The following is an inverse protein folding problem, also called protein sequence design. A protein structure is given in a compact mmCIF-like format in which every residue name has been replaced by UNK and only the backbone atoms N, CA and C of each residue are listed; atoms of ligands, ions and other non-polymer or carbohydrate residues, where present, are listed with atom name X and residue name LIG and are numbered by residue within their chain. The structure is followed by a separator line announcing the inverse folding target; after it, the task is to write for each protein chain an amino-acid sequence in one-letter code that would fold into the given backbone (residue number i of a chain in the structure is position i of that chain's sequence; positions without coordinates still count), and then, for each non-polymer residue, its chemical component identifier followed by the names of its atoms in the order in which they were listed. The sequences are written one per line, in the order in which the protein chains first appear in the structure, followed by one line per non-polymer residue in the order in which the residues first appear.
data_IF_770708230000
#
_entry.id   IF_770708230000
#
_cell.length_a   1.000
_cell.length_b   1.000
_cell.length_c   1.000
_cell.angle_alpha   90.00
_cell.angle_beta   90.00
_cell.angle_gamma   90.00
#
_symmetry.space_group_name_H-M   'P 1'
#
loop_
_entity.id
_entity.type
_entity.pdbx_description
1 polymer ?
#
# COMPACT_ATOMS: atom_id res chain seq x y z
N UNK A 1 -13.63 10.72 -20.26
CA UNK A 1 -13.23 11.38 -19.69
C UNK A 1 -11.78 11.55 -19.14
N UNK A 2 -10.88 12.20 -19.73
CA UNK A 2 -9.26 12.03 -19.55
C UNK A 2 -9.01 12.76 -18.42
N UNK A 3 -7.96 12.42 -17.41
CA UNK A 3 -7.67 12.70 -16.02
C UNK A 3 -6.36 13.98 -16.52
N UNK A 4 -6.34 15.17 -15.73
CA UNK A 4 -5.77 16.39 -15.80
C UNK A 4 -5.10 16.38 -14.28
N UNK A 5 -3.83 16.86 -14.48
CA UNK A 5 -2.88 17.29 -13.19
C UNK A 5 -3.48 17.86 -12.04
N UNK A 6 -3.21 17.60 -11.15
CA UNK A 6 -3.82 17.97 -9.76
C UNK A 6 -5.46 17.97 -9.66
N UNK A 7 -6.02 17.31 -10.26
CA UNK A 7 -7.53 16.58 -10.12
C UNK A 7 -7.50 15.58 -8.88
N UNK A 8 -8.65 15.48 -7.89
CA UNK A 8 -8.88 15.01 -6.73
C UNK A 8 -9.93 14.39 -6.87
N UNK A 9 -9.92 12.79 -7.03
CA UNK A 9 -11.10 12.03 -7.00
C UNK A 9 -11.27 11.32 -5.86
N UNK A 10 -12.54 11.21 -5.50
CA UNK A 10 -13.15 10.24 -4.49
C UNK A 10 -13.39 8.98 -4.97
N UNK A 11 -13.52 7.73 -4.19
CA UNK A 11 -13.89 6.27 -4.77
C UNK A 11 -14.02 5.72 -3.68
N UNK A 12 -15.38 4.86 -3.69
CA UNK A 12 -15.48 3.61 -3.01
C UNK A 12 -14.74 2.64 -3.46
N UNK A 13 -14.20 2.33 -1.86
CA UNK A 13 -12.90 1.23 -1.45
C UNK A 13 -14.01 -0.11 -1.29
N UNK A 14 -13.83 -1.21 -1.90
CA UNK A 14 -14.30 -2.10 -1.69
C UNK A 14 -14.06 -3.33 -0.54
N UNK A 15 -12.59 -3.07 -0.07
CA UNK A 15 -12.07 -3.65 0.97
C UNK A 15 -12.35 -3.21 2.65
N UNK A 16 -12.34 -1.72 2.53
CA UNK A 16 -12.57 -0.92 3.11
C UNK A 16 -13.91 -0.55 4.17
N UNK A 17 -15.24 -0.74 3.29
CA UNK A 17 -16.67 -0.49 2.89
C UNK A 17 -16.64 0.94 3.21
N UNK A 18 -15.33 1.73 2.53
CA UNK A 18 -15.87 3.40 2.94
C UNK A 18 -14.92 4.36 1.58
N UNK A 19 -15.23 5.39 1.42
CA UNK A 19 -14.69 5.95 0.61
C UNK A 19 -13.45 6.35 0.55
N UNK A 20 -12.59 6.21 -0.01
CA UNK A 20 -10.97 7.08 -0.18
C UNK A 20 -10.88 7.88 -1.60
N UNK A 21 -9.83 8.89 -1.27
CA UNK A 21 -9.37 9.94 -2.14
C UNK A 21 -8.11 9.36 -2.34
N UNK A 22 -7.89 9.98 -4.63
CA UNK A 22 -6.47 10.09 -4.93
C UNK A 22 -6.48 11.00 -5.33
N UNK A 23 -5.20 12.18 -5.64
CA UNK A 23 -4.78 13.15 -6.77
C UNK A 23 -4.25 12.60 -7.65
N UNK A 24 -4.55 12.94 -8.75
CA UNK A 24 -3.68 13.00 -10.14
C UNK A 24 -2.41 13.99 -9.96
N UNK A 25 -1.19 13.52 -9.44
CA UNK A 25 -0.36 14.62 -9.04
C UNK A 25 0.29 15.20 -10.40
N UNK A 26 0.66 14.72 -11.73
CA UNK A 26 1.08 15.31 -12.88
C UNK A 26 0.38 14.09 -13.97
N UNK A 27 0.68 14.08 -15.48
CA UNK A 27 0.68 13.68 -16.41
C UNK A 27 2.34 13.37 -16.83
N UNK A 28 2.61 11.84 -16.88
CA UNK A 28 3.54 11.79 -17.33
C UNK A 28 4.06 11.68 -18.88
N UNK A 29 4.50 12.51 -19.64
CA UNK A 29 4.79 12.39 -20.72
C UNK A 29 5.32 11.21 -21.87
N UNK A 30 5.21 10.93 -22.85
CA UNK A 30 5.67 9.60 -23.20
C UNK A 30 7.34 9.09 -23.24
N UNK A 31 7.71 8.05 -22.76
CA UNK A 31 9.31 7.87 -23.04
C UNK A 31 9.33 6.80 -23.61
N UNK A 32 10.78 6.13 -23.29
CA UNK A 32 11.17 4.95 -23.91
C UNK A 32 10.15 3.47 -23.66
N UNK A 33 10.10 3.55 -22.68
CA UNK A 33 8.86 2.23 -22.31
C UNK A 33 7.61 2.28 -22.77
N UNK A 34 6.95 3.89 -22.64
CA UNK A 34 5.32 3.96 -23.48
C UNK A 34 5.30 5.09 -24.54
N UNK A 35 4.61 4.99 -25.31
CA UNK A 35 4.18 5.88 -27.36
C UNK A 35 3.14 7.05 -26.16
N UNK A 36 2.40 6.60 -25.35
CA UNK A 36 1.37 7.52 -24.51
C UNK A 36 1.88 7.88 -23.19
N UNK A 37 1.22 9.09 -23.27
CA UNK A 37 1.06 9.87 -21.88
C UNK A 37 -0.11 8.94 -20.90
N UNK A 38 0.99 8.98 -19.73
CA UNK A 38 -0.17 8.40 -18.21
C UNK A 38 -0.53 9.17 -17.14
N UNK A 39 -1.25 9.10 -16.42
CA UNK A 39 -1.47 10.04 -15.38
C UNK A 39 -0.64 9.54 -14.17
N UNK A 40 0.01 10.65 -13.41
CA UNK A 40 0.68 9.91 -12.22
C UNK A 40 -0.57 10.21 -11.20
N UNK A 41 -0.75 8.93 -10.24
CA UNK A 41 -1.80 9.06 -9.00
C UNK A 41 -1.56 8.83 -7.77
N UNK A 42 -1.33 9.51 -7.01
CA UNK A 42 -1.08 9.81 -5.42
C UNK A 42 -2.34 9.25 -4.61
N UNK A 43 -2.11 8.44 -3.93
CA UNK A 43 -3.06 8.13 -2.76
C UNK A 43 -3.30 8.79 -1.58
N UNK A 44 -4.51 9.09 -1.23
CA UNK A 44 -4.75 10.44 -0.38
C UNK A 44 -4.76 9.71 1.24
N UNK A 45 -4.74 10.35 2.30
CA UNK A 45 -4.64 10.34 3.61
C UNK A 45 -6.11 10.44 4.13
N UNK A 46 -7.05 10.15 3.75
CA UNK A 46 -8.36 10.36 3.71
C UNK A 46 -9.22 9.48 3.15
N UNK A 47 -10.17 9.14 4.48
CA UNK A 47 -11.55 7.95 4.79
C UNK A 47 -12.73 8.71 4.83
N UNK A 48 -13.53 8.37 4.37
CA UNK A 48 -14.87 9.10 4.94
C UNK A 48 -16.02 7.62 4.68
N UNK A 49 -17.18 7.71 5.57
CA UNK A 49 -18.65 7.04 5.13
C UNK A 49 -18.96 7.75 4.17
N UNK A 50 -19.18 8.51 4.02
CA UNK A 50 -19.81 9.56 2.68
C UNK A 50 -18.31 10.19 1.76
N UNK A 51 -18.48 10.38 0.44
CA UNK A 51 -17.72 11.01 -0.61
C UNK A 51 -17.31 12.15 0.03
N UNK A 52 -16.02 12.20 -0.59
CA UNK A 52 -15.04 13.45 -0.37
C UNK A 52 -16.03 14.71 -0.88
N UNK A 53 -16.40 15.88 -0.35
CA UNK A 53 -16.62 17.12 0.05
C UNK A 53 -15.55 18.15 -0.45
N UNK A 54 -16.02 18.87 -1.32
CA UNK A 54 -14.99 20.24 -1.83
C UNK A 54 -14.68 20.88 -0.61
N UNK A 55 -15.42 21.21 0.42
CA UNK A 55 -14.76 21.76 1.52
C UNK A 55 -13.45 21.05 2.29
N UNK A 56 -13.50 19.96 2.27
CA UNK A 56 -12.27 19.21 2.54
C UNK A 56 -11.07 19.17 1.80
N UNK A 57 -11.60 19.34 0.22
CA UNK A 57 -10.12 19.26 -0.02
C UNK A 57 -8.62 20.02 0.54
N UNK A 58 -8.74 21.37 1.08
CA UNK A 58 -7.58 22.02 1.73
C UNK A 58 -6.96 21.24 3.02
N UNK A 59 -7.68 19.96 3.26
CA UNK A 59 -6.99 19.34 4.70
C UNK A 59 -6.57 18.06 4.62
N UNK A 60 -6.70 17.97 2.63
CA UNK A 60 -5.96 16.45 2.36
C UNK A 60 -4.47 16.34 2.48
N UNK A 61 -4.32 15.27 2.90
CA UNK A 61 -2.47 14.90 2.65
C UNK A 61 -2.48 13.84 1.98
N UNK A 62 -1.17 13.73 1.53
CA UNK A 62 -0.55 12.74 0.87
C UNK A 62 -0.49 11.33 2.07
N UNK A 63 -1.01 10.50 1.27
CA UNK A 63 -0.84 8.84 2.19
C UNK A 63 0.67 8.75 1.40
N UNK A 64 1.63 8.67 2.92
CA UNK A 64 2.49 7.86 2.98
C UNK A 64 2.29 6.37 3.34
N UNK A 65 2.75 5.10 2.78
CA UNK A 65 2.63 4.06 3.19
C UNK A 65 4.07 3.36 3.71
N UNK A 66 3.69 2.81 4.69
CA UNK A 66 4.72 1.91 4.92
C UNK A 66 4.14 0.44 5.80
N UNK A 67 3.07 0.14 5.10
CA UNK A 67 2.56 -1.43 5.79
C UNK A 67 3.82 -2.25 6.05
N UNK A 68 3.90 -3.50 6.90
CA UNK A 68 4.71 -4.63 7.31
C UNK A 68 6.11 -4.01 6.95
N UNK A 69 6.52 -4.80 6.00
CA UNK A 69 8.14 -4.43 6.23
C UNK A 69 8.35 -3.04 4.87
N UNK A 70 7.15 -2.86 4.15
CA UNK A 70 7.98 -1.55 3.39
C UNK A 70 8.29 -0.36 3.59
N UNK A 71 9.43 0.30 3.13
CA UNK A 71 9.69 1.53 3.67
C UNK A 71 8.84 2.50 3.42
N UNK A 72 9.00 3.40 4.46
CA UNK A 72 7.96 4.85 4.07
C UNK A 72 7.68 5.21 3.17
N UNK A 73 7.38 5.61 2.25
CA UNK A 73 7.50 6.48 0.78
C UNK A 73 5.82 6.82 0.33
N UNK A 74 5.52 7.99 -0.65
CA UNK A 74 4.52 7.99 -1.56
C UNK A 74 4.36 7.06 -2.48
N UNK A 75 3.20 6.11 -2.62
CA UNK A 75 3.15 4.89 -3.68
C UNK A 75 2.40 5.75 -4.25
N UNK A 76 3.56 6.35 -5.76
CA UNK A 76 2.74 6.66 -6.98
C UNK A 76 2.91 5.65 -8.03
N UNK A 77 1.42 5.91 -8.94
CA UNK A 77 1.07 4.73 -9.93
C UNK A 77 0.93 5.54 -11.30
N UNK A 78 1.66 4.92 -12.60
CA UNK A 78 1.37 5.18 -13.97
C UNK A 78 -0.10 4.67 -13.74
N UNK A 79 -1.36 5.24 -14.57
CA UNK A 79 -2.49 4.82 -14.67
C UNK A 79 -2.98 5.00 -16.02
N UNK A 80 -3.98 4.52 -16.94
CA UNK A 80 -4.19 5.62 -18.22
C UNK A 80 -4.85 6.26 -18.11
N UNK A 81 -4.97 7.49 -18.71
CA UNK A 81 -5.53 8.81 -19.05
C UNK A 81 -7.10 8.68 -18.27
N UNK A 82 -8.07 7.74 -19.20
CA UNK A 82 -9.13 7.23 -19.11
C UNK A 82 -9.28 6.65 -17.48
N UNK A 83 -10.44 7.89 -17.14
CA UNK A 83 -11.30 7.53 -15.84
C UNK A 83 -12.04 6.78 -15.66
N UNK A 84 -11.86 5.43 -14.91
CA UNK A 84 -12.93 5.00 -14.40
C UNK A 84 -14.02 5.29 -14.03
N UNK A 85 -15.74 4.79 -14.44
CA UNK A 85 -16.94 5.49 -13.92
C UNK A 85 -17.56 5.54 -12.18
N UNK A 86 -15.96 4.60 -11.74
CA UNK A 86 -16.41 4.30 -10.19
C UNK A 86 -15.61 5.98 -9.42
N UNK A 87 -15.17 6.79 -10.58
CA UNK A 87 -14.14 7.53 -9.57
C UNK A 87 -14.46 8.80 -9.96
N UNK A 88 -15.37 9.37 -9.08
CA UNK A 88 -16.25 11.09 -9.39
C UNK A 88 -14.95 12.47 -8.78
N UNK A 89 -14.91 13.22 -9.53
CA UNK A 89 -14.33 14.12 -9.49
C UNK A 89 -14.90 15.13 -8.07
N UNK A 90 -14.01 15.46 -7.34
CA UNK A 90 -14.11 16.31 -6.56
C UNK A 90 -13.59 17.76 -6.52
N UNK A 91 -12.46 18.10 -7.36
CA UNK A 91 -12.29 19.39 -7.27
C UNK A 91 -10.59 19.23 -7.83
N UNK A 92 -10.19 20.84 -7.66
CA UNK A 92 -8.57 20.13 -8.14
C UNK A 92 -7.66 20.98 -6.94
N UNK A 93 -6.60 20.70 -6.78
CA UNK A 93 -5.18 21.09 -5.70
C UNK A 93 -4.28 21.05 -6.35
N UNK A 94 -2.92 22.03 -6.53
CA UNK A 94 -1.78 22.42 -6.50
C UNK A 94 -1.25 20.66 -5.81
N UNK A 95 -0.79 20.08 -7.02
CA UNK A 95 -0.16 18.26 -7.01
C UNK A 95 0.82 18.82 -5.59
N UNK A 96 0.71 17.66 -4.47
CA UNK A 96 1.42 17.61 -3.35
C UNK A 96 2.58 17.00 -3.71
N UNK A 97 2.77 16.29 -4.80
CA UNK A 97 4.38 15.70 -5.00
C UNK A 97 4.96 16.24 -7.00
N UNK A 98 6.16 16.16 -6.78
CA UNK A 98 6.52 16.32 -8.44
C UNK A 98 7.52 14.98 -8.51
N UNK A 99 7.75 13.91 -7.68
CA UNK A 99 8.17 12.93 -7.50
C UNK A 99 7.90 12.17 -8.77
N UNK A 100 9.74 11.57 -9.55
CA UNK A 100 8.92 10.82 -10.60
C UNK A 100 8.41 9.58 -10.06
N UNK A 101 7.65 8.92 -11.15
CA UNK A 101 6.58 7.55 -10.95
C UNK A 101 7.85 6.76 -12.28
N UNK A 102 7.77 5.39 -12.10
CA UNK A 102 8.33 4.24 -12.81
C UNK A 102 7.35 2.94 -12.69
N UNK A 103 6.55 3.09 -11.80
CA UNK A 103 5.75 1.81 -11.53
C UNK A 103 4.30 2.17 -12.58
N UNK A 104 4.21 1.11 -13.35
CA UNK A 104 3.02 1.07 -14.15
C UNK A 104 1.61 0.52 -12.99
N UNK A 105 0.75 0.84 -13.64
CA UNK A 105 -0.52 -0.21 -13.27
C UNK A 105 -2.14 0.19 -13.40
N UNK A 106 -2.87 -0.25 -13.27
CA UNK A 106 -4.32 0.30 -13.28
C UNK A 106 -4.85 1.28 -12.34
N UNK A 107 -6.00 1.92 -12.74
CA UNK A 107 -6.81 2.71 -11.42
C UNK A 107 -6.48 1.81 -10.39
N UNK A 108 -6.37 2.45 -9.26
CA UNK A 108 -5.93 1.66 -7.89
C UNK A 108 -7.78 0.74 -7.41
N UNK A 109 -7.62 -0.85 -7.25
CA UNK A 109 -9.23 -0.86 -6.85
C UNK A 109 -9.32 -0.77 -4.93
N UNK A 110 -8.04 -0.45 -4.44
CA UNK A 110 -7.73 0.24 -3.18
C UNK A 110 -7.05 -0.87 -2.13
N UNK A 111 -6.67 -1.82 -2.80
CA UNK A 111 -5.82 -3.01 -1.87
C UNK A 111 -5.08 -2.32 -0.85
N UNK A 112 -4.34 -1.85 -1.34
CA UNK A 112 -2.89 -1.28 -0.98
C UNK A 112 -3.44 0.18 0.32
N UNK A 113 -3.58 0.88 -0.30
CA UNK A 113 -4.93 1.61 0.78
C UNK A 113 -5.11 1.68 2.02
N UNK A 114 -6.31 -0.02 1.12
CA UNK A 114 -6.94 -0.96 2.63
C UNK A 114 -5.84 -1.43 3.34
N UNK A 115 -4.41 -1.85 3.12
CA UNK A 115 -3.67 -2.74 3.70
C UNK A 115 -2.68 -1.79 4.96
N UNK A 116 -2.92 -0.18 4.21
CA UNK A 116 -2.06 0.99 4.97
C UNK A 116 -2.76 1.36 6.39
N UNK A 117 -4.38 1.29 5.82
CA UNK A 117 -5.02 1.94 6.97
C UNK A 117 -5.43 0.62 7.79
N UNK A 118 -5.20 -0.33 7.29
CA UNK A 118 -5.27 -1.57 8.72
C UNK A 118 -4.00 -1.90 9.34
N UNK A 119 -2.81 -1.31 8.47
CA UNK A 119 -1.87 -1.07 9.14
C UNK A 119 -1.41 -0.32 9.88
N UNK A 120 -1.96 1.17 10.22
CA UNK A 120 -1.95 2.18 11.30
C UNK A 120 -3.32 2.03 11.70
N UNK A 121 -4.28 1.41 12.18
CA UNK A 121 -4.86 0.63 13.09
C UNK A 121 -4.15 0.10 13.81
N UNK A 122 -2.88 -0.41 13.85
CA UNK A 122 -1.91 -1.31 15.14
C UNK A 122 -1.25 -0.56 15.49
N UNK A 123 -1.41 -0.13 17.35
CA UNK A 123 -0.39 0.82 18.04
C UNK A 123 0.82 0.91 17.71
N UNK A 124 1.43 2.13 17.04
CA UNK A 124 2.42 3.19 16.70
C UNK A 124 3.45 2.30 17.30
N UNK A 125 3.75 1.71 18.92
CA UNK A 125 4.34 1.69 19.33
C UNK A 125 4.92 -0.07 18.91
N UNK A 126 3.52 -1.10 18.76
CA UNK A 126 3.61 -2.14 17.91
C UNK A 126 4.72 -2.32 16.78
N UNK A 127 4.27 -1.10 15.33
CA UNK A 127 4.20 -0.97 14.10
C UNK A 127 5.59 -0.73 14.64
N UNK A 128 7.07 0.08 15.49
CA UNK A 128 7.55 0.50 15.18
C UNK A 128 8.70 -0.37 15.94
N UNK A 129 8.17 -1.23 17.02
CA UNK A 129 8.75 -2.31 17.46
C UNK A 129 9.11 -3.46 16.17
N UNK A 130 7.89 -3.63 15.47
CA UNK A 130 7.90 -4.83 14.61
C UNK A 130 9.03 -4.38 13.22
N UNK A 131 9.11 -2.90 12.80
CA UNK A 131 10.20 -2.43 12.15
C UNK A 131 12.02 -2.12 12.82
N UNK A 132 11.86 -2.49 14.29
CA UNK A 132 12.89 -2.56 14.25
C UNK A 132 13.47 -3.69 14.56
N UNK A 133 12.72 -4.69 14.79
CA UNK A 133 13.17 -6.30 14.63
C UNK A 133 13.06 -6.86 13.21
N UNK A 134 12.34 -6.19 12.13
CA UNK A 134 12.83 -6.03 10.73
C UNK A 134 14.02 -5.89 10.33
N UNK A 135 14.79 -4.71 10.53
CA UNK A 135 15.77 -4.47 10.80
C UNK A 135 17.03 -5.20 11.59
N UNK A 136 16.59 -5.61 12.68
CA UNK A 136 17.39 -7.00 12.78
C UNK A 136 18.51 -7.85 12.32
N UNK A 137 19.78 -8.21 12.38
CA UNK A 137 20.45 -8.69 11.97
C UNK A 137 20.74 -10.38 12.72
N UNK A 138 20.09 -10.56 13.71
CA UNK A 138 19.91 -10.93 14.80
C UNK A 138 19.29 -12.31 14.12
N UNK A 139 20.55 -13.73 14.25
CA UNK A 139 19.87 -15.33 13.67
C UNK A 139 19.96 -16.03 15.27
N UNK A 140 18.65 -16.68 14.50
CA UNK A 140 17.77 -17.88 15.34
C UNK A 140 18.09 -18.96 14.30
N UNK A 141 17.62 -20.40 14.67
CA UNK A 141 18.13 -21.74 14.36
C UNK A 141 16.79 -21.88 14.49
N UNK A 142 15.83 -22.60 13.12
CA UNK A 142 15.25 -23.25 13.32
C UNK A 142 15.69 -24.91 12.28
N UNK A 143 15.65 -26.02 13.00
CA UNK A 143 15.48 -26.97 12.37
C UNK A 143 16.94 -27.23 11.53
N UNK A 144 17.43 -26.67 12.30
CA UNK A 144 18.99 -26.97 11.64
C UNK A 144 19.68 -25.63 11.10
N UNK A 145 18.38 -25.06 10.76
CA UNK A 145 18.92 -23.96 9.71
C UNK A 145 18.92 -22.72 10.31
N UNK A 146 20.15 -22.20 10.18
CA UNK A 146 20.57 -20.45 10.62
C UNK A 146 19.42 -19.72 10.22
N UNK A 147 18.95 -18.80 10.06
CA UNK A 147 17.91 -17.94 10.05
C UNK A 147 17.53 -16.08 10.71
N UNK A 148 17.72 -14.93 9.98
CA UNK A 148 17.42 -14.27 10.73
C UNK A 148 16.54 -14.18 11.70
N UNK A 149 15.99 -13.76 12.54
CA UNK A 149 15.09 -13.55 13.32
C UNK A 149 13.71 -12.43 12.45
N UNK A 150 14.41 -11.39 11.78
CA UNK A 150 13.56 -10.82 10.76
C UNK A 150 13.47 -11.89 9.40
N UNK A 151 13.38 -12.71 9.79
CA UNK A 151 13.08 -14.02 8.13
C UNK A 151 11.44 -14.07 8.31
N UNK A 152 10.54 -13.19 7.17
CA UNK A 152 8.97 -13.81 7.24
C UNK A 152 8.73 -14.74 6.23
N UNK A 153 9.80 -15.40 5.49
CA UNK A 153 9.82 -16.76 4.86
C UNK A 153 10.61 -17.55 5.31
N UNK A 154 10.20 -18.72 5.27
CA UNK A 154 10.99 -20.18 6.25
C UNK A 154 10.43 -21.01 4.52
N UNK A 155 11.92 -21.33 3.85
CA UNK A 155 11.48 -22.86 3.43
C UNK A 155 11.92 -23.89 3.86
N UNK A 156 10.61 -25.12 3.42
CA UNK A 156 11.58 -26.62 4.06
C UNK A 156 12.01 -27.13 2.63
N UNK A 157 12.72 -28.28 2.89
CA UNK A 157 12.90 -28.80 1.48
C UNK A 157 11.73 -29.39 0.73
N UNK A 158 10.81 -29.27 1.05
CA UNK A 158 9.64 -29.51 0.34
C UNK A 158 8.52 -28.65 0.03
N UNK A 159 8.33 -27.65 0.92
CA UNK A 159 7.18 -26.63 0.65
C UNK A 159 7.71 -25.11 1.52
N UNK A 160 7.02 -23.83 0.84
CA UNK A 160 6.97 -22.54 1.28
C UNK A 160 6.42 -22.04 2.51
N UNK A 161 6.52 -22.14 3.71
CA UNK A 161 5.80 -21.53 4.67
C UNK A 161 5.98 -20.13 4.72
N UNK A 162 4.89 -19.04 4.17
CA UNK A 162 4.51 -18.36 4.64
C UNK A 162 3.84 -17.75 5.61
N UNK A 163 4.11 -16.71 6.62
CA UNK A 163 4.02 -16.03 7.41
C UNK A 163 2.66 -14.76 7.07
N UNK A 164 1.81 -14.38 6.77
CA UNK A 164 1.11 -13.82 6.31
C UNK A 164 -0.21 -13.94 5.45
N UNK A 165 -1.48 -12.84 6.65
CA UNK A 165 -2.38 -12.81 6.64
C UNK A 165 -3.17 -13.67 5.61
N UNK A 166 -4.25 -14.56 5.54
CA UNK A 166 -5.30 -15.15 4.55
C UNK A 166 -5.69 -16.45 4.18
N UNK A 167 -5.18 -17.60 4.87
CA UNK A 167 -5.27 -18.59 4.64
C UNK A 167 -5.82 -19.51 6.36
N UNK A 168 -7.21 -19.70 5.68
CA UNK A 168 -7.61 -20.90 6.99
C UNK A 168 -6.66 -21.93 7.22
N UNK A 169 -6.79 -22.18 8.35
CA UNK A 169 -6.37 -23.85 8.60
C UNK A 169 -5.27 -24.76 7.85
N UNK A 170 -3.72 -24.48 8.58
CA UNK A 170 -3.53 -26.00 9.31
C UNK A 170 -2.33 -25.55 10.44
N UNK A 171 -2.99 -25.31 11.97
CA UNK A 171 -2.04 -25.10 12.65
C UNK A 171 -1.26 -26.81 12.83
N UNK A 172 -0.65 -27.18 12.49
CA UNK A 172 0.50 -27.63 12.67
C UNK A 172 1.43 -27.66 13.61
N UNK A 173 0.86 -29.40 14.82
CA UNK A 173 1.35 -29.09 16.02
C UNK A 173 2.76 -28.79 16.50
N UNK A 174 3.00 -27.76 17.16
CA UNK A 174 4.29 -27.53 17.68
C UNK A 174 4.72 -28.64 19.00
N UNK A 175 5.64 -30.11 18.46
CA UNK A 175 6.26 -30.68 18.93
C UNK A 175 6.79 -30.29 19.92
N UNK A 176 6.50 -30.97 21.28
CA UNK A 176 7.14 -30.40 22.47
C UNK A 176 8.26 -31.54 22.69
N UNK A 177 9.88 -30.86 22.44
CA UNK A 177 10.73 -31.65 22.82
C UNK A 177 11.12 -30.98 23.48
N UNK A 178 10.57 -30.34 24.71
CA UNK A 178 11.70 -30.34 26.16
C UNK A 178 10.98 -31.63 26.76
N UNK A 179 12.44 -32.18 26.92
CA UNK A 179 12.19 -33.63 28.11
C UNK A 179 13.61 -32.95 28.96
N UNK A 180 13.30 -33.35 29.83
CA UNK A 180 14.24 -32.53 31.14
C UNK A 180 15.68 -32.83 30.92
#
# INVERSE_FOLDING_TARGET
MKAQAGEVYTVYNQYLKRYTACQVAYIAPPDSVSKQPWAVVLSLDWVGDAPLTAEELPHLRPLYMDFMYWSRDLHLLRVPLEIPPQYTLVGTLPPFTDQPCYSYGGWSDGHDVYLQIRWQAIPEERRRAFKEAMESDEQTEIGGIPLKVSSHRVMDQYATIRFGAGTKGAALPLHPHLRA
#
